data_IF_474323180208
#
_entry.id   IF_474323180208
#
_cell.length_a   1.000
_cell.length_b   1.000
_cell.length_c   1.000
_cell.angle_alpha   90.00
_cell.angle_beta   90.00
_cell.angle_gamma   90.00
#
_symmetry.space_group_name_H-M   'P 1'
#
loop_
_entity.id
_entity.type
_entity.pdbx_description
1 polymer ?
#
# COMPACT_ATOMS: atom_id res chain seq x y z
N UNK A 1 -5.26 -16.48 4.98
CA UNK A 1 -4.60 -15.83 5.93
C UNK A 1 -4.97 -14.94 6.67
N UNK A 2 -4.61 -14.90 8.28
CA UNK A 2 -5.68 -14.28 9.05
C UNK A 2 -4.55 -12.84 9.26
N UNK A 3 -5.05 -11.49 9.59
CA UNK A 3 -4.08 -10.80 10.75
C UNK A 3 -4.83 -10.39 11.92
N UNK A 4 -4.30 -10.06 12.19
CA UNK A 4 -4.33 -9.35 13.74
C UNK A 4 -4.80 -7.90 14.12
N UNK A 5 -5.77 -7.05 13.74
CA UNK A 5 -5.63 -5.91 13.90
C UNK A 5 -6.41 -5.24 15.21
N UNK A 6 -5.41 -4.61 15.84
CA UNK A 6 -6.11 -3.06 17.23
C UNK A 6 -6.54 -2.36 16.42
N UNK A 7 -7.87 -2.45 17.32
CA UNK A 7 -9.32 -1.22 16.49
C UNK A 7 -8.87 -0.23 17.61
N UNK A 8 -8.68 1.08 16.92
CA UNK A 8 -8.55 2.68 17.37
C UNK A 8 -9.21 3.40 17.07
N UNK A 9 -10.05 3.06 15.70
CA UNK A 9 -10.89 4.31 15.92
C UNK A 9 -12.43 3.65 15.78
N UNK A 10 -13.11 4.80 16.22
CA UNK A 10 -14.45 4.80 16.57
C UNK A 10 -15.56 3.58 15.49
N UNK A 11 -15.45 4.34 14.45
CA UNK A 11 -15.91 3.57 13.11
C UNK A 11 -15.96 1.72 13.10
N UNK A 12 -14.32 1.94 13.22
CA UNK A 12 -14.15 0.22 13.35
C UNK A 12 -14.57 -0.27 14.60
N UNK A 13 -14.53 -0.05 15.97
CA UNK A 13 -14.54 -0.24 16.92
C UNK A 13 -16.19 -0.44 17.18
N UNK A 14 -16.75 0.47 16.68
CA UNK A 14 -18.28 0.13 16.32
C UNK A 14 -19.27 -0.92 15.77
N UNK A 15 -18.26 -1.12 14.71
CA UNK A 15 -19.02 -2.11 14.05
C UNK A 15 -18.13 -3.98 14.30
N UNK A 16 -16.84 -3.77 14.53
CA UNK A 16 -15.96 -4.86 14.72
C UNK A 16 -16.21 -5.07 16.37
N UNK A 17 -16.74 -4.21 17.37
CA UNK A 17 -16.10 -4.29 18.99
C UNK A 17 -14.54 -4.01 19.27
N UNK A 18 -14.33 -3.92 20.31
CA UNK A 18 -13.33 -3.15 21.09
C UNK A 18 -11.65 -4.67 21.15
N UNK A 19 -11.04 -3.59 20.57
CA UNK A 19 -9.81 -4.73 21.11
C UNK A 19 -9.23 -5.00 19.63
N UNK A 20 -8.09 -6.06 20.25
CA UNK A 20 -7.49 -6.63 18.36
C UNK A 20 -8.87 -7.99 18.29
N UNK A 21 -8.63 -7.46 16.80
CA UNK A 21 -9.32 -8.62 16.03
C UNK A 21 -8.57 -8.99 15.09
N UNK A 22 -9.24 -10.65 14.94
CA UNK A 22 -8.36 -11.49 13.98
C UNK A 22 -9.44 -11.40 13.00
N UNK A 23 -8.86 -10.48 11.83
CA UNK A 23 -9.57 -10.71 10.32
C UNK A 23 -9.38 -11.42 9.11
N UNK A 24 -9.56 -11.76 8.11
CA UNK A 24 -9.28 -12.21 6.91
C UNK A 24 -8.70 -11.60 6.16
N UNK A 25 -7.31 -11.62 5.87
CA UNK A 25 -6.32 -10.77 4.83
C UNK A 25 -7.53 -10.37 3.61
N UNK A 26 -7.88 -10.63 3.03
CA UNK A 26 -8.45 -10.02 1.75
C UNK A 26 -9.40 -9.52 2.00
N UNK A 27 -10.13 -9.69 3.07
CA UNK A 27 -11.40 -8.52 3.55
C UNK A 27 -11.06 -7.31 4.47
N UNK A 28 -9.71 -7.37 5.13
CA UNK A 28 -8.73 -6.62 5.92
C UNK A 28 -8.36 -5.45 4.73
N UNK A 29 -8.16 -5.94 3.58
CA UNK A 29 -7.40 -5.25 1.99
C UNK A 29 -8.53 -4.81 1.71
N UNK A 30 -9.73 -4.92 1.73
CA UNK A 30 -10.90 -4.89 1.30
C UNK A 30 -11.25 -2.84 2.05
N UNK A 31 -10.97 -2.71 3.28
CA UNK A 31 -10.88 -1.39 4.09
C UNK A 31 -9.75 -1.17 3.89
N UNK A 32 -8.56 -1.86 3.95
CA UNK A 32 -7.17 -0.62 3.66
C UNK A 32 -7.40 0.11 2.61
N UNK A 33 -7.24 -0.51 1.22
CA UNK A 33 -7.17 -0.35 0.04
C UNK A 33 -7.69 1.34 -0.63
N UNK A 34 -9.01 1.42 -0.17
CA UNK A 34 -9.94 2.72 -0.56
C UNK A 34 -9.51 3.68 0.89
N UNK A 35 -9.28 3.67 1.80
CA UNK A 35 -8.08 4.20 2.92
C UNK A 35 -7.12 5.00 2.71
N UNK A 36 -6.54 4.21 2.15
CA UNK A 36 -5.05 4.72 1.08
C UNK A 36 -4.99 5.33 0.12
N UNK A 37 -5.92 4.77 -1.25
CA UNK A 37 -6.01 5.64 -2.57
C UNK A 37 -7.54 6.06 -2.62
N UNK A 38 -7.81 7.10 -3.41
CA UNK A 38 -9.00 7.20 -3.84
C UNK A 38 -9.87 6.26 -4.49
N UNK A 39 -10.92 5.87 -4.17
CA UNK A 39 -12.12 4.67 -4.90
C UNK A 39 -12.49 5.10 -6.25
N UNK A 40 -12.11 6.33 -6.41
CA UNK A 40 -11.58 6.90 -8.08
C UNK A 40 -10.66 6.69 -8.73
N UNK A 41 -9.81 6.15 -8.63
CA UNK A 41 -8.95 5.98 -9.08
C UNK A 41 -8.50 4.78 -10.51
N UNK A 42 -7.89 5.00 -11.54
CA UNK A 42 -7.32 3.69 -12.04
C UNK A 42 -7.42 2.96 -11.73
N UNK A 43 -7.61 1.66 -12.22
CA UNK A 43 -7.97 0.23 -11.85
C UNK A 43 -6.48 -0.40 -11.22
N UNK A 44 -5.57 -0.26 -12.48
CA UNK A 44 -4.36 -0.12 -12.00
C UNK A 44 -3.92 0.65 -10.90
N UNK A 45 -4.08 1.15 -10.76
CA UNK A 45 -3.32 2.33 -9.64
C UNK A 45 -3.93 1.65 -8.12
N UNK A 46 -5.31 1.06 -8.23
CA UNK A 46 -6.18 0.68 -6.85
C UNK A 46 -5.61 -1.27 -7.31
N UNK A 47 -4.80 -1.55 -8.31
CA UNK A 47 -4.37 -3.19 -7.94
C UNK A 47 -2.81 -3.10 -7.59
N UNK A 48 -2.23 -2.08 -7.80
CA UNK A 48 -0.68 -1.90 -7.27
C UNK A 48 -0.79 -1.45 -5.59
N UNK A 49 -1.70 -0.72 -5.40
CA UNK A 49 -2.36 -0.48 -3.58
C UNK A 49 -2.22 -1.94 -3.40
N UNK A 50 -3.40 -2.33 -4.15
CA UNK A 50 -3.98 -3.47 -3.02
C UNK A 50 -2.69 -5.02 -3.02
N UNK A 51 -2.11 -4.70 -4.18
CA UNK A 51 -0.47 -5.44 -4.06
C UNK A 51 0.09 -5.22 -3.21
N UNK A 52 0.93 -4.43 -3.25
CA UNK A 52 1.63 -3.22 -1.97
C UNK A 52 1.27 -3.61 -0.19
N UNK A 53 -0.12 -3.00 -0.39
CA UNK A 53 -0.69 -3.60 0.97
C UNK A 53 -0.90 -4.72 1.45
N UNK A 54 -1.08 -6.19 0.52
CA UNK A 54 -1.01 -7.14 0.97
C UNK A 54 0.51 -7.43 1.36
N UNK A 55 1.16 -7.22 0.83
CA UNK A 55 2.67 -7.55 0.90
C UNK A 55 3.54 -7.17 2.06
N UNK A 56 2.81 -5.92 2.33
CA UNK A 56 2.83 -5.15 3.86
C UNK A 56 2.37 -6.20 4.58
N UNK A 57 1.28 -6.04 4.86
CA UNK A 57 0.30 -6.79 6.02
C UNK A 57 0.71 -8.21 6.24
N UNK A 58 1.15 -9.19 4.82
CA UNK A 58 1.51 -10.72 4.94
C UNK A 58 2.90 -10.66 5.49
N UNK A 59 3.62 -10.01 5.46
CA UNK A 59 5.03 -9.37 6.16
C UNK A 59 5.12 -9.13 7.61
N UNK A 60 4.32 -8.59 8.12
CA UNK A 60 3.65 -8.50 9.68
C UNK A 60 2.81 -9.61 10.55
N UNK A 61 2.07 -10.09 9.24
CA UNK A 61 1.51 -11.28 9.56
C UNK A 61 2.93 -12.84 10.02
N UNK A 62 2.95 -12.77 9.09
CA UNK A 62 4.53 -13.76 9.16
C UNK A 62 4.87 -13.74 9.99
N UNK A 63 5.39 -12.03 10.90
CA UNK A 63 6.14 -12.03 12.29
C UNK A 63 5.38 -11.98 13.48
N UNK A 64 4.22 -12.74 13.02
CA UNK A 64 3.03 -12.39 14.37
C UNK A 64 2.30 -10.73 14.98
N UNK A 65 2.84 -10.09 14.40
CA UNK A 65 2.67 -8.79 14.73
C UNK A 65 1.39 -8.43 14.79
N UNK A 66 0.71 -8.08 15.70
CA UNK A 66 -0.86 -7.16 15.95
C UNK A 66 -0.24 -5.79 15.14
N UNK A 67 -1.04 -5.69 14.24
CA UNK A 67 -1.12 -4.45 13.54
C UNK A 67 -2.47 -3.62 14.04
N UNK A 68 -1.94 -1.80 13.81
CA UNK A 68 -3.23 -1.21 14.31
C UNK A 68 -3.92 -0.68 13.33
N UNK A 69 -5.22 0.16 13.43
CA UNK A 69 -6.06 0.81 12.23
C UNK A 69 -5.69 2.31 11.63
N UNK A 70 -4.47 2.65 12.29
CA UNK A 70 -4.02 3.70 11.47
C UNK A 70 -2.77 3.96 10.70
N UNK A 71 -2.57 5.22 10.64
CA UNK A 71 -1.30 5.20 9.23
C UNK A 71 0.13 4.66 9.72
N UNK A 72 0.15 4.65 11.05
CA UNK A 72 1.50 4.12 11.94
C UNK A 72 1.76 2.77 11.48
N UNK A 73 0.95 1.59 10.62
CA UNK A 73 0.96 0.73 9.58
C UNK A 73 0.25 0.91 8.46
N UNK A 74 -1.13 0.33 8.17
CA UNK A 74 -2.03 0.48 7.45
C UNK A 74 -2.96 1.32 7.44
N UNK A 75 -3.53 2.55 7.16
CA UNK A 75 -5.05 3.43 7.20
C UNK A 75 -5.80 2.27 7.30
N UNK A 76 -6.67 1.48 8.17
CA UNK A 76 -7.84 0.74 7.98
C UNK A 76 -9.19 1.17 8.10
N UNK A 77 -10.14 1.43 7.33
CA UNK A 77 -11.61 1.66 7.85
C UNK A 77 -12.76 0.53 7.49
N UNK A 78 -13.48 -0.19 8.35
CA UNK A 78 -14.34 -1.18 8.13
C UNK A 78 -15.59 -1.18 7.54
N UNK A 79 -16.11 0.44 7.34
CA UNK A 79 -17.28 0.87 6.82
C UNK A 79 -17.25 0.71 5.76
N UNK A 80 -15.97 1.23 4.76
CA UNK A 80 -15.24 1.34 3.56
C UNK A 80 -15.22 -0.34 2.88
N UNK A 81 -14.87 -1.47 3.26
CA UNK A 81 -14.75 -1.88 2.74
C UNK A 81 -15.72 -2.82 1.99
N UNK A 82 -17.10 -2.11 2.37
CA UNK A 82 -18.70 -2.74 1.92
C UNK A 82 -18.57 -1.63 0.39
N UNK A 83 -18.84 -0.31 1.22
CA UNK A 83 -18.82 0.92 0.45
C UNK A 83 -17.88 1.47 -0.76
N UNK A 84 -16.93 0.59 -0.93
CA UNK A 84 -16.16 0.94 -2.00
C UNK A 84 -15.08 -0.33 -3.05
N UNK A 85 -16.21 -0.50 -3.66
CA UNK A 85 -16.76 -2.01 -4.82
C UNK A 85 -15.87 -2.07 -5.94
N UNK A 86 -14.56 -0.59 -6.44
CA UNK A 86 -13.79 -0.76 -6.86
C UNK A 86 -12.02 -1.37 -6.38
N UNK A 87 -12.30 -0.86 -5.16
CA UNK A 87 -11.16 -1.03 -4.53
C UNK A 87 -11.17 -3.11 -4.03
N UNK A 88 -12.45 -3.50 -3.79
CA UNK A 88 -12.76 -4.64 -3.07
C UNK A 88 -12.70 -5.20 -4.97
N UNK A 89 -12.87 -5.23 -6.15
CA UNK A 89 -12.28 -5.68 -7.35
C UNK A 89 -11.01 -5.69 -7.47
N UNK A 90 -10.15 -4.43 -7.25
CA UNK A 90 -9.05 -4.66 -7.39
C UNK A 90 -8.00 -5.85 -6.16
N UNK A 91 -8.52 -5.62 -5.05
CA UNK A 91 -7.99 -6.56 -4.18
C UNK A 91 -8.80 -8.53 -4.62
N UNK A 92 -9.81 -8.39 -5.24
CA UNK A 92 -10.09 -9.71 -5.40
C UNK A 92 -9.28 -9.90 -6.74
N UNK A 93 -9.11 -9.43 -7.91
CA UNK A 93 -8.26 -9.68 -8.99
C UNK A 93 -6.81 -9.63 -9.11
N UNK A 94 -6.34 -8.79 -7.85
CA UNK A 94 -4.80 -9.61 -7.52
C UNK A 94 -4.53 -10.34 -6.26
N UNK A 95 -5.51 -11.15 -5.62
CA UNK A 95 -6.14 -12.11 -4.52
C UNK A 95 -4.55 -12.94 -4.68
N UNK A 96 -4.08 -13.08 -3.53
CA UNK A 96 -2.91 -14.08 -3.07
C UNK A 96 -1.57 -13.53 -3.96
N UNK A 97 -1.60 -12.23 -4.46
CA UNK A 97 0.01 -11.82 -4.80
C UNK A 97 0.29 -11.18 -3.97
N UNK A 98 1.76 -11.08 -4.17
CA UNK A 98 2.75 -10.64 -3.15
C UNK A 98 4.01 -10.35 -3.68
N UNK A 99 4.78 -9.39 -3.22
CA UNK A 99 6.03 -8.88 -3.89
C UNK A 99 6.99 -9.97 -2.79
N UNK A 100 7.67 -10.55 -3.21
CA UNK A 100 8.82 -11.57 -3.31
C UNK A 100 10.54 -10.60 -3.77
N UNK A 101 11.58 -11.07 -3.02
CA UNK A 101 12.99 -10.62 -3.73
C UNK A 101 13.49 -11.43 -2.94
N UNK A 102 14.10 -12.31 -3.54
CA UNK A 102 15.27 -13.63 -3.04
C UNK A 102 14.60 -14.94 -2.72
N UNK A 103 13.31 -14.94 -3.05
CA UNK A 103 12.23 -15.79 -2.87
C UNK A 103 11.89 -15.62 -1.17
N UNK A 104 12.54 -14.18 -0.98
CA UNK A 104 11.56 -13.49 0.94
C UNK A 104 10.23 -12.67 0.34
N UNK A 105 9.26 -12.67 1.07
CA UNK A 105 8.20 -11.38 1.14
C UNK A 105 9.04 -10.12 1.54
N UNK A 106 8.71 -9.48 1.08
CA UNK A 106 9.54 -8.09 1.03
C UNK A 106 8.74 -7.31 2.14
N UNK A 107 9.67 -6.24 2.63
CA UNK A 107 8.96 -4.93 3.85
C UNK A 107 8.38 -4.39 2.90
N UNK A 108 7.69 -3.79 2.21
CA UNK A 108 6.40 -2.90 1.20
C UNK A 108 6.08 -1.82 1.66
N UNK A 109 6.73 -0.87 1.83
CA UNK A 109 6.58 0.47 2.60
C UNK A 109 5.75 1.03 1.27
N UNK A 110 5.28 1.80 1.55
CA UNK A 110 4.47 3.22 0.44
C UNK A 110 3.96 4.58 1.27
N UNK A 111 3.79 5.44 -0.11
CA UNK A 111 3.14 6.98 1.43
C UNK A 111 2.86 7.86 -0.06
N UNK A 112 1.93 8.74 0.00
CA UNK A 112 1.01 9.58 -0.29
C UNK A 112 1.97 10.52 -1.56
N UNK A 113 3.25 11.15 -1.30
CA UNK A 113 4.67 11.16 -2.46
C UNK A 113 5.90 11.03 -2.36
N UNK A 114 6.65 10.48 -2.97
CA UNK A 114 8.21 10.92 -2.72
C UNK A 114 9.17 11.77 -3.05
N UNK A 115 7.94 13.09 -3.85
CA UNK A 115 8.69 14.62 -4.19
C UNK A 115 9.90 14.36 -5.40
N UNK A 116 9.34 13.45 -5.90
CA UNK A 116 9.70 13.02 -7.18
C UNK A 116 11.16 12.66 -7.42
N UNK A 117 11.14 11.97 -6.29
CA UNK A 117 12.66 11.11 -6.02
C UNK A 117 12.20 9.60 -5.31
N UNK A 118 12.24 8.35 -5.61
CA UNK A 118 12.59 7.33 -4.95
C UNK A 118 13.74 6.87 -3.70
N UNK A 119 13.55 6.90 -2.84
CA UNK A 119 14.68 6.99 -1.79
C UNK A 119 15.00 5.29 -1.17
N UNK A 120 15.71 5.51 -1.23
CA UNK A 120 17.12 4.35 -0.58
C UNK A 120 16.42 3.60 1.11
N UNK A 121 16.04 3.25 1.68
CA UNK A 121 15.28 2.88 2.79
C UNK A 121 16.67 3.00 4.18
N UNK A 122 17.65 3.17 3.96
CA UNK A 122 18.88 3.42 4.65
C UNK A 122 19.21 4.57 4.58
N UNK A 123 18.61 5.61 3.59
CA UNK A 123 18.81 7.32 4.07
C UNK A 123 17.51 7.87 4.95
N UNK A 124 16.51 6.94 5.26
CA UNK A 124 15.69 7.09 5.77
C UNK A 124 15.52 6.64 7.42
N UNK A 125 15.85 5.41 7.45
CA UNK A 125 15.89 4.41 8.66
C UNK A 125 16.82 3.46 8.92
N UNK A 126 17.24 2.53 10.06
CA UNK A 126 18.18 2.42 10.40
C UNK A 126 18.98 1.30 9.37
N UNK A 127 17.80 0.25 8.80
CA UNK A 127 17.49 -0.72 7.78
C UNK A 127 17.62 -0.85 6.24
N UNK A 128 19.15 -0.61 5.35
CA UNK A 128 18.81 -0.99 4.04
C UNK A 128 18.80 -2.14 3.43
N UNK A 129 17.32 -1.71 2.33
CA UNK A 129 16.61 -2.87 1.70
C UNK A 129 17.32 -2.86 0.43
N UNK A 130 17.45 -4.11 -0.45
CA UNK A 130 18.24 -3.72 -1.92
C UNK A 130 16.82 -3.05 -2.97
N UNK A 131 15.87 -3.86 -2.78
CA UNK A 131 15.03 -3.72 -3.70
C UNK A 131 14.34 -1.74 -3.81
N UNK A 132 15.09 -1.06 -2.74
CA UNK A 132 14.68 0.04 -2.63
C UNK A 132 16.16 1.31 -3.46
N UNK A 133 16.07 1.39 -4.55
CA UNK A 133 17.11 2.29 -5.08
C UNK A 133 16.53 3.60 -5.62
N UNK A 134 18.15 5.07 -4.80
CA UNK A 134 17.61 6.39 -5.49
C UNK A 134 16.95 6.46 -6.74
N UNK A 135 16.63 7.10 -7.44
CA UNK A 135 16.12 7.30 -8.45
C UNK A 135 14.71 8.52 -8.92
N UNK A 136 15.04 9.31 -9.60
CA UNK A 136 14.23 10.07 -10.13
C UNK A 136 12.97 9.16 -10.42
N UNK A 137 11.40 10.08 -9.73
CA UNK A 137 10.35 9.16 -10.12
C UNK A 137 9.61 10.36 -11.03
N UNK A 138 9.58 10.36 -12.60
CA UNK A 138 8.93 11.21 -13.07
C UNK A 138 7.30 11.22 -13.54
N UNK A 139 6.92 10.38 -12.73
CA UNK A 139 5.54 9.89 -12.09
C UNK A 139 4.70 10.70 -11.27
N UNK A 140 5.85 10.66 -9.92
CA UNK A 140 5.16 11.76 -8.96
C UNK A 140 5.31 13.21 -8.75
N UNK A 141 6.46 13.54 -9.98
CA UNK A 141 7.12 14.80 -10.31
C UNK A 141 6.00 15.20 -11.23
N UNK A 142 5.16 14.65 -12.10
CA UNK A 142 3.97 14.86 -13.26
C UNK A 142 2.80 14.97 -12.18
N UNK A 143 2.39 14.15 -11.01
CA UNK A 143 1.45 14.38 -10.60
C UNK A 143 1.24 15.42 -10.10
N UNK A 144 2.81 15.98 -8.90
CA UNK A 144 2.54 16.96 -8.64
C UNK A 144 2.52 18.11 -8.69
N UNK A 145 2.77 18.51 -10.50
CA UNK A 145 2.34 19.40 -11.55
C UNK A 145 0.98 19.70 -11.12
N UNK A 146 -0.31 18.93 -11.11
CA UNK A 146 -1.26 18.58 -11.35
C UNK A 146 -2.12 18.89 -9.99
N UNK A 147 -1.37 18.84 -8.90
CA UNK A 147 -2.04 18.90 -7.75
C UNK A 147 -0.80 18.81 -6.52
N UNK A 148 -0.43 19.97 -5.74
CA UNK A 148 0.63 19.45 -5.18
C UNK A 148 0.04 18.78 -3.84
N UNK A 149 1.44 18.32 -3.37
CA UNK A 149 1.36 16.96 -2.18
C UNK A 149 2.51 17.50 -1.73
N UNK A 150 2.56 17.40 -0.69
CA UNK A 150 3.52 16.69 0.62
C UNK A 150 4.21 15.89 0.59
N UNK A 151 5.67 15.77 0.18
CA UNK A 151 6.55 14.25 0.46
C UNK A 151 6.57 14.18 2.07
N UNK A 152 6.60 12.45 1.65
CA UNK A 152 6.54 11.51 2.72
C UNK A 152 8.04 11.34 2.84
N UNK A 153 7.96 10.04 3.29
CA UNK A 153 9.36 9.42 3.59
C UNK A 153 10.05 9.11 2.17
N UNK A 154 9.47 8.71 0.90
CA UNK A 154 10.05 8.65 0.02
C UNK A 154 10.47 6.92 -0.65
N UNK A 155 10.19 6.34 0.51
CA UNK A 155 10.88 4.94 0.02
C UNK A 155 9.24 4.13 -0.44
N UNK A 156 9.76 3.33 -1.81
CA UNK A 156 8.35 2.42 -2.27
C UNK A 156 7.65 3.39 -2.80
N UNK A 157 6.38 2.77 -2.96
CA UNK A 157 5.67 3.13 -3.88
C UNK A 157 4.61 5.15 -3.69
N UNK A 158 4.71 5.73 -4.99
CA UNK A 158 4.07 7.31 -4.51
C UNK A 158 2.69 6.75 -4.49
N UNK A 159 1.93 7.06 -3.89
CA UNK A 159 0.50 6.63 -4.22
C UNK A 159 0.17 7.90 -5.25
N UNK A 160 0.64 9.24 -5.52
CA UNK A 160 0.27 10.26 -6.45
C UNK A 160 1.11 9.41 -7.76
N UNK A 161 2.13 9.19 -7.76
CA UNK A 161 2.83 8.95 -8.97
C UNK A 161 2.09 7.58 -9.47
N UNK A 162 1.92 6.20 -8.60
CA UNK A 162 1.27 5.24 -8.95
C UNK A 162 0.12 5.80 -9.59
N UNK A 163 -1.04 6.62 -8.97
CA UNK A 163 -1.95 6.76 -9.78
C UNK A 163 -1.52 7.62 -10.89
N UNK A 164 -0.87 8.20 -11.29
CA UNK A 164 -0.61 9.13 -12.34
C UNK A 164 -0.12 8.76 -13.49
N UNK A 165 0.51 7.47 -13.04
CA UNK A 165 1.32 6.44 -14.01
C UNK A 165 0.10 5.62 -14.59
N UNK A 166 -0.63 5.02 -13.81
CA UNK A 166 -1.51 4.14 -13.94
C UNK A 166 -3.02 4.94 -14.93
N UNK A 167 -3.17 6.37 -14.95
CA UNK A 167 -4.11 7.23 -16.36
C UNK A 167 -3.16 7.33 -17.15
N UNK A 168 -2.14 7.24 -17.51
CA UNK A 168 -1.15 7.06 -18.60
C UNK A 168 -1.18 5.97 -18.87
N UNK A 169 -2.03 4.54 -18.52
CA UNK A 169 -2.05 2.83 -19.32
C UNK A 169 -0.76 2.71 -18.58
N UNK A 170 -0.24 2.50 -17.90
CA UNK A 170 1.04 1.75 -16.92
C UNK A 170 0.42 0.69 -16.14
N UNK A 171 0.69 -0.42 -16.63
CA UNK A 171 -0.27 -2.12 -15.67
C UNK A 171 0.77 -1.91 -14.50
N UNK A 172 -0.29 -2.24 -13.37
CA UNK A 172 0.32 -2.68 -12.02
C UNK A 172 1.24 -3.30 -11.53
N UNK A 173 1.22 -4.13 -12.46
CA UNK A 173 3.05 -5.05 -12.32
C UNK A 173 4.33 -3.92 -12.62
N UNK A 174 4.09 -2.94 -14.02
CA UNK A 174 4.84 -2.82 -14.22
C UNK A 174 5.55 -1.36 -13.17
N UNK A 175 4.52 -1.02 -12.62
CA UNK A 175 4.42 0.40 -11.70
C UNK A 175 4.53 0.22 -10.41
N UNK A 176 4.56 -1.58 -9.72
CA UNK A 176 4.93 -2.50 -8.79
C UNK A 176 6.84 -2.52 -8.64
N UNK A 177 6.91 -2.88 -10.07
CA UNK A 177 8.87 -3.33 -10.25
C UNK A 177 9.29 -1.79 -10.55
N UNK A 178 8.83 -0.74 -10.92
CA UNK A 178 9.48 0.60 -10.84
C UNK A 178 9.77 0.67 -9.20
N UNK A 179 8.93 0.18 -8.23
CA UNK A 179 9.30 1.25 -7.02
C UNK A 179 9.50 0.09 -6.39
N UNK A 180 10.13 -0.88 -6.23
CA UNK A 180 10.83 -2.17 -6.02
C UNK A 180 11.17 -3.09 -6.43
N UNK A 181 12.29 -2.44 -6.76
CA UNK A 181 13.53 -2.94 -8.10
C UNK A 181 13.57 -4.24 -7.65
N UNK A 182 13.54 -5.05 -8.97
CA UNK A 182 14.09 -6.60 -8.52
C UNK A 182 13.39 -7.48 -7.69
N UNK A 183 11.94 -7.11 -7.15
CA UNK A 183 11.25 -7.32 -6.73
C UNK A 183 9.94 -8.09 -7.77
N UNK A 184 9.71 -9.35 -7.50
CA UNK A 184 8.75 -9.71 -8.04
C UNK A 184 7.62 -10.91 -7.55
#
# INVERSE_FOLDING_TARGET
>A
MKIFVKLTRAENTALLGAGPVELDLEEYLCGVVPSEIYESSHMEALKAQAVAARTFAVKRAMAGTVVDDTTSFQAYRAPLAESSPRSRQAVVETAGQVLTYGGEVIDCFYSASNGGTCKRSGEVWSRDYPYYVNKPDPWDTAARTEKSTNPSHGVGLSQVGCMWAAKQGVPYNEILAFYYSGAA
#
